data_IF_088908560747
#
_entry.id   IF_088908560747
#
_cell.length_a   1.000
_cell.length_b   1.000
_cell.length_c   1.000
_cell.angle_alpha   90.00
_cell.angle_beta   90.00
_cell.angle_gamma   90.00
#
_symmetry.space_group_name_H-M   'P 1'
#
loop_
_entity.id
_entity.type
_entity.pdbx_description
1 polymer ?
#
# COMPACT_ATOMS: atom_id res chain seq x y z
N UNK A 1 -38.00 -35.24 68.31
CA UNK A 1 -37.34 -34.20 67.82
C UNK A 1 -35.84 -34.57 67.66
N UNK A 2 -35.62 -35.44 66.91
CA UNK A 2 -34.12 -35.38 66.34
C UNK A 2 -33.40 -34.36 65.43
N UNK A 3 -32.91 -33.86 65.88
CA UNK A 3 -31.59 -32.62 64.86
C UNK A 3 -30.65 -33.83 63.86
N UNK A 4 -30.86 -33.10 63.03
CA UNK A 4 -29.62 -34.64 62.22
C UNK A 4 -28.75 -33.17 61.82
N UNK A 5 -27.42 -33.61 61.61
CA UNK A 5 -26.52 -32.72 61.56
C UNK A 5 -25.93 -32.88 60.07
N UNK A 6 -25.55 -32.26 59.27
CA UNK A 6 -25.04 -32.21 58.16
C UNK A 6 -23.77 -31.96 57.75
N UNK A 7 -23.38 -32.99 57.72
CA UNK A 7 -21.15 -32.85 57.36
C UNK A 7 -21.16 -32.36 56.26
N UNK A 8 -20.62 -30.96 56.08
CA UNK A 8 -20.62 -30.78 54.20
C UNK A 8 -18.79 -31.10 54.14
N UNK A 9 -18.87 -32.48 53.29
CA UNK A 9 -17.22 -32.63 52.54
C UNK A 9 -17.08 -31.63 51.75
N UNK A 10 -16.01 -30.71 51.77
CA UNK A 10 -15.40 -30.00 50.75
C UNK A 10 -14.56 -30.74 50.04
N UNK A 11 -14.60 -30.81 48.89
CA UNK A 11 -14.17 -31.92 47.70
C UNK A 11 -13.49 -30.95 46.79
N UNK A 12 -11.88 -30.90 47.13
CA UNK A 12 -10.84 -29.79 46.58
C UNK A 12 -11.05 -30.53 44.92
N UNK A 13 -11.37 -30.18 43.79
CA UNK A 13 -11.40 -30.54 42.45
C UNK A 13 -10.35 -29.56 41.81
N UNK A 14 -9.05 -29.96 41.83
CA UNK A 14 -8.02 -29.77 40.92
C UNK A 14 -8.28 -29.89 39.51
N UNK A 15 -8.76 -28.53 38.95
CA UNK A 15 -8.52 -28.72 37.67
C UNK A 15 -7.13 -28.17 36.89
N UNK A 16 -6.33 -29.59 36.21
CA UNK A 16 -5.41 -29.13 35.62
C UNK A 16 -5.59 -28.84 34.21
N UNK A 17 -5.54 -26.79 34.09
CA UNK A 17 -5.51 -26.55 32.74
C UNK A 17 -4.52 -26.49 32.20
N UNK A 18 -4.64 -27.69 30.91
CA UNK A 18 -3.47 -27.97 30.03
C UNK A 18 -3.81 -26.61 29.00
N UNK A 19 -2.80 -25.53 29.27
CA UNK A 19 -2.48 -24.76 27.81
C UNK A 19 -1.89 -25.39 26.89
N UNK A 20 -3.27 -25.84 26.36
CA UNK A 20 -2.30 -26.15 24.79
C UNK A 20 -1.94 -24.74 23.94
N UNK A 21 -0.70 -24.70 23.87
CA UNK A 21 -0.10 -24.06 23.13
C UNK A 21 -0.42 -24.49 21.76
N UNK A 22 -1.50 -24.47 21.07
CA UNK A 22 -1.55 -24.36 19.78
C UNK A 22 -0.59 -23.16 18.73
N UNK A 23 0.29 -23.60 18.23
CA UNK A 23 1.13 -23.32 17.29
C UNK A 23 0.45 -23.12 16.11
N UNK A 24 -0.77 -22.66 15.94
CA UNK A 24 -1.26 -22.46 14.39
C UNK A 24 -0.04 -22.34 13.57
N UNK A 25 0.95 -23.50 12.91
CA UNK A 25 1.58 -23.13 11.68
C UNK A 25 0.53 -22.76 10.39
N UNK A 26 0.50 -21.26 10.30
CA UNK A 26 -0.05 -20.37 9.18
C UNK A 26 0.87 -20.85 8.16
N UNK A 27 0.14 -21.99 7.45
CA UNK A 27 1.01 -22.28 5.65
C UNK A 27 0.39 -21.33 4.87
N UNK A 28 0.25 -20.08 5.46
CA UNK A 28 -0.12 -18.94 4.34
C UNK A 28 0.89 -17.91 3.50
N UNK A 29 0.47 -17.36 2.84
CA UNK A 29 0.86 -16.14 2.20
C UNK A 29 2.44 -15.54 2.96
N UNK A 30 3.28 -15.33 2.62
CA UNK A 30 4.38 -14.71 2.72
C UNK A 30 4.33 -13.50 3.24
N UNK A 31 4.41 -13.49 4.37
CA UNK A 31 4.46 -12.12 4.59
C UNK A 31 5.48 -10.78 4.20
N UNK A 32 5.02 -10.08 3.49
CA UNK A 32 5.34 -9.01 2.88
C UNK A 32 6.83 -7.78 3.46
N UNK A 33 7.71 -8.39 2.98
CA UNK A 33 9.18 -7.75 3.63
C UNK A 33 8.99 -6.28 3.77
N UNK A 34 9.51 -6.05 4.92
CA UNK A 34 9.27 -4.23 5.63
C UNK A 34 10.45 -3.21 4.21
N UNK A 35 10.04 -2.06 3.71
CA UNK A 35 11.11 -1.36 3.24
C UNK A 35 12.33 -0.90 3.85
N UNK A 36 13.47 -1.76 3.03
CA UNK A 36 14.86 -1.21 4.04
C UNK A 36 15.73 -1.02 2.66
N UNK A 37 15.58 -1.00 1.62
CA UNK A 37 16.66 -0.69 0.51
C UNK A 37 16.20 1.04 0.44
N UNK A 38 17.33 1.77 -0.27
CA UNK A 38 16.67 3.25 -0.35
C UNK A 38 16.92 3.51 -2.08
N UNK A 39 16.27 4.11 -3.17
CA UNK A 39 16.38 4.38 -3.88
C UNK A 39 16.30 6.18 -3.79
N UNK A 40 17.57 6.21 -4.56
CA UNK A 40 17.90 7.81 -4.50
C UNK A 40 17.86 8.27 -6.14
N UNK A 41 17.01 9.10 -6.40
CA UNK A 41 16.28 9.34 -8.10
C UNK A 41 17.60 10.52 -7.96
N UNK A 42 17.91 10.65 -9.32
CA UNK A 42 18.42 11.92 -10.00
C UNK A 42 17.47 13.24 -10.16
N UNK A 43 15.83 12.54 -10.27
CA UNK A 43 14.70 13.46 -10.58
C UNK A 43 14.23 14.15 -9.55
N UNK A 44 15.07 14.10 -8.05
CA UNK A 44 14.98 14.97 -6.71
C UNK A 44 13.96 14.34 -5.90
N UNK A 45 13.76 12.61 -5.33
CA UNK A 45 13.36 12.17 -4.29
C UNK A 45 14.08 10.95 -4.18
N UNK A 46 13.70 10.55 -2.29
CA UNK A 46 14.01 9.66 -2.13
C UNK A 46 12.77 8.32 -1.98
N UNK A 47 12.85 7.23 -1.85
CA UNK A 47 12.11 6.69 -1.59
C UNK A 47 12.80 4.87 -0.73
N UNK A 48 11.84 4.43 0.21
CA UNK A 48 12.85 2.94 0.81
C UNK A 48 11.88 1.86 -0.27
N UNK A 49 12.10 0.63 -0.18
CA UNK A 49 11.15 -0.17 -0.82
C UNK A 49 12.26 -1.59 -0.13
N UNK A 50 11.13 -2.45 -0.37
CA UNK A 50 11.50 -3.94 0.19
C UNK A 50 12.73 -4.80 -0.83
N UNK A 51 13.51 -6.00 0.41
CA UNK A 51 14.48 -5.80 -0.49
C UNK A 51 14.32 -7.12 -1.60
N UNK A 52 13.10 -8.02 -1.04
CA UNK A 52 12.22 -9.02 -1.73
C UNK A 52 11.64 -8.13 -3.23
N UNK A 53 11.48 -7.06 -3.52
CA UNK A 53 11.01 -6.21 -4.96
C UNK A 53 12.10 -6.18 -5.42
N UNK A 54 11.63 -6.31 -6.77
CA UNK A 54 12.28 -5.88 -8.10
C UNK A 54 12.25 -4.42 -8.29
N UNK A 55 13.55 -3.81 -8.42
CA UNK A 55 13.32 -2.28 -8.98
C UNK A 55 14.23 -2.73 -10.17
N UNK A 56 13.24 -1.70 -11.12
CA UNK A 56 13.57 -1.13 -12.28
C UNK A 56 13.39 0.31 -12.55
N UNK A 57 14.87 0.76 -13.21
CA UNK A 57 14.35 2.02 -13.50
C UNK A 57 14.87 1.92 -15.14
N UNK A 58 14.15 2.61 -15.35
CA UNK A 58 13.35 2.58 -17.28
C UNK A 58 14.13 3.59 -18.05
N UNK A 59 14.95 3.44 -19.22
CA UNK A 59 15.75 4.58 -19.83
C UNK A 59 14.64 5.63 -20.08
N UNK A 60 13.44 5.55 -20.78
CA UNK A 60 12.75 6.32 -21.24
C UNK A 60 11.51 6.01 -20.92
N UNK A 61 10.49 7.30 -21.14
CA UNK A 61 9.21 6.92 -20.84
C UNK A 61 8.86 7.73 -19.22
N UNK A 62 7.23 7.77 -18.76
CA UNK A 62 6.91 8.50 -17.65
C UNK A 62 7.48 7.84 -16.66
N UNK A 63 7.93 6.74 -16.67
CA UNK A 63 8.44 6.20 -14.78
C UNK A 63 9.45 6.16 -15.08
N UNK A 64 9.67 6.73 -13.08
CA UNK A 64 11.33 6.98 -13.35
C UNK A 64 11.94 5.89 -12.28
N UNK A 65 11.04 4.99 -11.89
CA UNK A 65 11.44 3.69 -11.26
C UNK A 65 10.26 2.81 -10.68
N UNK A 66 10.27 1.82 -11.21
CA UNK A 66 8.98 0.96 -11.05
C UNK A 66 9.39 -0.34 -9.77
N UNK A 67 9.24 -0.46 -8.93
CA UNK A 67 8.95 -1.76 -7.83
C UNK A 67 7.81 -2.87 -8.15
N UNK A 68 8.85 -4.19 -8.69
CA UNK A 68 7.34 -5.03 -8.81
C UNK A 68 7.64 -5.96 -7.58
N UNK A 69 6.13 -6.95 -6.98
CA UNK A 69 5.83 -7.24 -6.24
C UNK A 69 6.62 -8.85 -6.61
N UNK A 70 6.86 -9.64 -5.11
CA UNK A 70 7.34 -10.62 -5.72
C UNK A 70 5.99 -11.85 -5.79
N UNK A 71 5.31 -11.24 -6.91
CA UNK A 71 4.21 -12.07 -7.88
C UNK A 71 4.72 -12.62 -9.06
N UNK A 72 3.67 -13.06 -9.32
CA UNK A 72 3.29 -13.71 -11.02
C UNK A 72 2.74 -13.11 -12.06
N UNK A 73 2.58 -11.67 -11.46
CA UNK A 73 1.50 -10.81 -12.44
C UNK A 73 2.87 -9.94 -12.61
N UNK A 74 2.79 -9.34 -13.77
CA UNK A 74 4.00 -8.78 -14.25
C UNK A 74 3.36 -6.78 -13.54
N UNK A 75 2.07 -6.60 -13.74
CA UNK A 75 1.27 -5.31 -13.70
C UNK A 75 1.23 -5.36 -12.41
N UNK A 76 1.49 -6.24 -11.17
CA UNK A 76 1.37 -5.53 -9.67
C UNK A 76 2.86 -4.83 -9.59
N UNK A 77 2.57 -3.60 -9.20
CA UNK A 77 3.90 -2.87 -8.79
C UNK A 77 3.57 -1.60 -7.96
N UNK A 78 4.66 -0.84 -7.45
CA UNK A 78 4.61 0.08 -6.87
C UNK A 78 5.33 1.20 -8.32
N UNK A 79 5.14 2.41 -8.73
CA UNK A 79 6.03 2.99 -9.36
C UNK A 79 5.98 4.86 -8.90
N UNK A 80 6.63 5.07 -9.38
CA UNK A 80 6.77 6.47 -9.48
C UNK A 80 7.10 7.57 -11.01
N UNK A 81 6.40 8.28 -11.13
CA UNK A 81 6.19 9.01 -12.18
C UNK A 81 7.02 10.54 -11.80
N UNK A 82 7.75 11.64 -12.21
CA UNK A 82 8.28 12.76 -12.17
C UNK A 82 8.08 13.47 -13.51
N UNK A 83 7.00 14.27 -13.28
CA UNK A 83 6.98 15.35 -14.66
C UNK A 83 6.91 17.04 -14.32
N UNK A 84 7.85 17.55 -15.24
CA UNK A 84 7.80 19.09 -15.15
C UNK A 84 6.57 19.55 -15.16
N UNK A 85 6.78 20.94 -14.47
CA UNK A 85 5.53 21.49 -14.55
C UNK A 85 5.52 22.94 -15.12
N UNK A 86 4.83 23.49 -15.36
CA UNK A 86 4.92 25.25 -15.31
C UNK A 86 4.78 25.97 -14.21
N UNK A 87 4.96 27.22 -13.61
CA UNK A 87 4.92 27.59 -13.37
C UNK A 87 3.30 27.98 -11.85
N UNK A 88 2.78 28.32 -13.35
CA UNK A 88 1.42 28.28 -12.71
C UNK A 88 0.42 27.29 -12.66
N UNK A 89 0.99 26.17 -12.37
CA UNK A 89 0.00 24.88 -12.35
C UNK A 89 0.28 24.21 -11.14
N UNK A 90 -1.20 24.03 -10.41
CA UNK A 90 -1.68 23.87 -9.17
C UNK A 90 -1.84 22.46 -8.75
N UNK A 91 -1.43 22.35 -7.19
CA UNK A 91 -2.40 20.45 -7.31
C UNK A 91 -3.85 20.52 -7.71
N UNK A 92 -4.25 21.79 -7.59
CA UNK A 92 -5.78 21.91 -7.49
C UNK A 92 -6.45 21.43 -9.23
N UNK A 93 -5.09 22.39 -9.99
CA UNK A 93 -5.88 21.59 -11.36
C UNK A 93 -5.13 21.12 -11.75
N UNK A 94 -3.81 20.25 -11.06
CA UNK A 94 -3.52 18.96 -11.81
C UNK A 94 -4.56 18.30 -11.33
N UNK A 95 -5.18 17.68 -9.96
CA UNK A 95 -6.19 16.85 -9.72
C UNK A 95 -7.03 16.73 -10.23
N UNK A 96 -8.04 17.91 -10.70
CA UNK A 96 -9.01 17.75 -11.90
C UNK A 96 -8.57 17.08 -12.97
N UNK A 97 -7.34 17.47 -14.17
CA UNK A 97 -7.09 16.56 -14.74
C UNK A 97 -6.53 15.28 -14.61
N UNK A 98 -6.27 14.75 -13.60
CA UNK A 98 -5.66 13.43 -13.29
C UNK A 98 -6.71 12.47 -12.66
N UNK A 99 -7.78 12.96 -12.05
CA UNK A 99 -9.08 12.54 -12.25
C UNK A 99 -9.82 12.37 -13.20
N UNK A 100 -10.03 13.21 -14.32
CA UNK A 100 -10.58 12.81 -15.48
C UNK A 100 -9.88 11.67 -16.05
N UNK A 101 -8.72 11.66 -16.01
CA UNK A 101 -7.61 10.76 -16.99
C UNK A 101 -7.93 9.57 -16.51
N UNK A 102 -7.96 8.94 -15.05
CA UNK A 102 -8.09 7.90 -14.62
C UNK A 102 -9.58 7.45 -14.57
N UNK A 103 -10.44 8.35 -14.78
CA UNK A 103 -11.83 8.24 -14.73
C UNK A 103 -12.26 7.63 -16.31
N UNK A 104 -11.36 7.94 -17.50
CA UNK A 104 -11.36 7.38 -18.67
C UNK A 104 -10.97 5.51 -18.88
N UNK A 105 -10.31 5.15 -18.05
CA UNK A 105 -10.06 3.79 -17.85
C UNK A 105 -11.26 3.22 -17.59
N UNK A 106 -11.43 1.83 -18.42
CA UNK A 106 -12.50 0.74 -18.85
C UNK A 106 -12.82 0.16 -17.48
N UNK A 107 -14.20 -0.16 -17.27
CA UNK A 107 -14.37 -0.24 -15.51
C UNK A 107 -14.33 0.16 -14.57
N UNK A 108 -13.76 1.52 -14.82
CA UNK A 108 -13.74 2.15 -13.45
C UNK A 108 -14.32 2.35 -12.34
N UNK A 109 -14.42 2.20 -11.25
CA UNK A 109 -14.76 2.31 -9.99
C UNK A 109 -14.31 3.07 -9.20
N UNK A 110 -14.37 4.19 -8.58
CA UNK A 110 -13.94 4.71 -7.29
C UNK A 110 -14.57 3.98 -6.21
N UNK A 111 -12.97 3.93 -5.16
CA UNK A 111 -13.45 3.36 -4.01
C UNK A 111 -13.12 4.48 -3.28
N UNK A 112 -12.35 5.47 -2.94
CA UNK A 112 -12.09 6.77 -1.94
C UNK A 112 -11.35 7.73 -2.87
N UNK A 113 -11.30 8.21 -2.58
CA UNK A 113 -10.26 9.65 -3.07
C UNK A 113 -10.80 10.94 -2.18
N UNK A 114 -9.52 12.30 -2.00
CA UNK A 114 -9.34 12.77 -0.64
C UNK A 114 -7.80 13.61 -0.65
N UNK A 115 -8.11 14.73 -0.27
CA UNK A 115 -6.70 15.24 0.16
C UNK A 115 -6.02 14.61 1.29
N UNK A 116 -4.67 14.60 0.88
CA UNK A 116 -3.19 14.11 1.69
C UNK A 116 -2.11 14.36 1.77
N UNK A 117 -0.70 13.96 2.15
CA UNK A 117 0.16 14.59 2.58
C UNK A 117 1.25 13.71 1.51
N UNK A 118 2.20 13.99 0.51
CA UNK A 118 3.21 12.90 0.43
C UNK A 118 4.35 13.74 0.43
N UNK A 119 5.25 12.96 0.90
CA UNK A 119 7.00 13.77 1.01
C UNK A 119 6.46 15.06 2.01
N UNK A 120 5.92 15.29 3.09
CA UNK A 120 5.09 16.22 4.05
C UNK A 120 4.50 17.42 3.14
N UNK A 121 4.13 17.23 1.65
CA UNK A 121 3.77 18.08 1.14
C UNK A 121 2.18 18.17 0.97
N UNK A 122 1.27 19.05 0.34
CA UNK A 122 0.11 18.87 0.21
C UNK A 122 -0.44 18.28 -1.15
N UNK A 123 -0.88 16.75 -1.29
CA UNK A 123 -1.50 16.29 -1.65
C UNK A 123 -2.67 15.81 -2.14
N UNK A 124 -2.97 14.74 -3.08
CA UNK A 124 -4.24 14.37 -3.70
C UNK A 124 -4.04 12.81 -3.71
N UNK A 125 -4.72 12.11 -3.22
CA UNK A 125 -5.20 10.29 -3.50
C UNK A 125 -6.27 10.20 -3.74
N UNK A 126 -6.23 8.78 -4.89
CA UNK A 126 -7.47 8.46 -5.28
C UNK A 126 -7.05 7.11 -5.15
N UNK A 127 -8.27 6.16 -4.76
CA UNK A 127 -8.03 4.62 -4.51
C UNK A 127 -9.23 4.30 -5.95
N UNK A 128 -8.93 3.56 -6.53
CA UNK A 128 -10.13 2.99 -7.28
C UNK A 128 -9.65 1.35 -7.96
N UNK A 129 -10.86 0.52 -8.76
CA UNK A 129 -10.20 -0.41 -9.78
C UNK A 129 -11.07 0.35 -10.99
N UNK A 130 -10.11 -0.72 -12.28
CA UNK A 130 -10.08 -0.15 -13.45
C UNK A 130 -9.75 -1.11 -14.16
N UNK A 131 -9.76 -1.09 -15.49
CA UNK A 131 -9.01 -2.25 -16.34
C UNK A 131 -7.78 -1.77 -17.04
N UNK A 132 -6.81 -2.42 -17.10
CA UNK A 132 -5.41 -1.17 -17.06
C UNK A 132 -5.01 -2.93 -18.10
N UNK A 133 -4.15 -2.78 -19.21
CA UNK A 133 -3.54 -3.55 -19.84
C UNK A 133 -4.40 -5.01 -20.23
N UNK A 134 -5.79 -5.28 -20.19
CA UNK A 134 -6.62 -6.11 -20.02
C UNK A 134 -6.59 -6.56 -19.00
N UNK A 135 -5.62 -7.04 -17.85
CA UNK A 135 -6.47 -7.07 -16.36
C UNK A 135 -7.33 -5.71 -15.63
N UNK A 136 -7.89 -6.44 -14.99
CA UNK A 136 -8.79 -6.32 -13.92
C UNK A 136 -7.93 -5.54 -12.54
N UNK A 137 -7.30 -4.47 -12.45
CA UNK A 137 -6.53 -4.06 -11.69
C UNK A 137 -7.46 -2.85 -9.94
N UNK A 138 -6.65 -3.03 -9.02
CA UNK A 138 -7.28 -2.22 -7.73
C UNK A 138 -5.99 -1.65 -7.72
N UNK A 139 -5.76 0.13 -7.96
CA UNK A 139 -5.02 1.04 -8.42
C UNK A 139 -4.98 1.82 -6.26
N UNK A 140 -3.98 2.34 -5.94
CA UNK A 140 -3.90 3.59 -5.28
C UNK A 140 -3.45 4.60 -6.16
N UNK A 141 -3.49 6.06 -5.93
CA UNK A 141 -2.66 6.94 -6.79
C UNK A 141 -2.34 8.05 -6.13
N UNK A 142 -1.51 8.28 -5.21
CA UNK A 142 -1.39 10.13 -4.97
C UNK A 142 -0.34 10.84 -5.85
N UNK A 143 -0.48 12.01 -5.86
CA UNK A 143 0.42 13.06 -6.35
C UNK A 143 0.29 14.06 -5.54
N UNK A 144 1.73 14.59 -5.87
CA UNK A 144 1.67 16.29 -5.20
C UNK A 144 2.37 17.23 -6.58
N UNK A 145 2.54 19.01 -6.27
CA UNK A 145 3.89 19.47 -6.67
C UNK A 145 4.49 19.84 -6.10
N UNK A 146 5.64 19.89 -6.17
CA UNK A 146 7.04 20.79 -5.67
C UNK A 146 7.76 21.37 -6.38
N UNK A 147 8.46 22.22 -6.38
CA UNK A 147 9.70 22.74 -6.66
C UNK A 147 9.54 22.40 -8.58
N UNK A 148 8.37 22.68 -9.37
CA UNK A 148 7.68 22.99 -11.08
C UNK A 148 7.83 21.85 -11.13
N UNK A 149 7.72 20.51 -10.32
CA UNK A 149 7.34 19.00 -10.58
C UNK A 149 6.29 18.76 -10.32
N UNK A 150 5.77 17.40 -10.57
CA UNK A 150 4.66 16.53 -9.88
C UNK A 150 5.20 15.31 -10.15
N UNK A 151 4.87 15.09 -8.48
CA UNK A 151 5.43 13.67 -8.35
C UNK A 151 4.14 12.70 -8.17
N UNK A 152 4.51 11.49 -8.71
CA UNK A 152 2.66 10.85 -8.74
C UNK A 152 3.29 9.43 -8.28
N UNK A 153 2.86 8.62 -7.34
CA UNK A 153 3.05 7.86 -7.02
C UNK A 153 1.83 6.21 -7.36
N UNK A 154 2.30 5.31 -7.72
CA UNK A 154 1.00 4.48 -8.08
C UNK A 154 1.19 3.20 -7.64
N UNK A 155 0.78 2.27 -6.94
CA UNK A 155 0.36 1.19 -6.60
C UNK A 155 -0.78 0.35 -7.37
N UNK A 156 -0.48 -0.69 -7.82
CA UNK A 156 -1.52 -1.75 -8.39
C UNK A 156 -1.55 -3.06 -7.88
N UNK A 157 -2.28 -3.59 -8.28
CA UNK A 157 -2.15 -4.96 -7.76
C UNK A 157 -3.82 -5.70 -8.01
N UNK A 158 -3.76 -6.90 -8.92
CA UNK A 158 -5.07 -7.78 -8.96
C UNK A 158 -5.50 -7.52 -7.37
N UNK A 159 -6.74 -7.47 -7.61
CA UNK A 159 -8.01 -6.68 -5.87
C UNK A 159 -7.40 -8.22 -5.36
N UNK A 160 -7.10 -9.31 -5.49
CA UNK A 160 -6.73 -10.60 -4.65
C UNK A 160 -5.59 -10.54 -3.55
N UNK A 161 -4.28 -9.72 -4.46
CA UNK A 161 -3.44 -9.84 -3.93
C UNK A 161 -2.92 -7.96 -3.30
N UNK A 162 -4.46 -6.81 -3.87
CA UNK A 162 -3.71 -5.89 -3.53
C UNK A 162 -3.76 -5.25 -1.92
N UNK A 163 -5.00 -6.27 -0.72
CA UNK A 163 -4.39 -6.16 0.41
C UNK A 163 -3.52 -6.81 1.16
N UNK A 164 -2.91 -7.59 0.77
CA UNK A 164 -1.57 -8.56 1.06
C UNK A 164 -0.56 -7.40 1.10
N UNK A 165 -0.36 -6.20 0.01
CA UNK A 165 0.34 -5.76 -0.03
C UNK A 165 0.90 -4.25 -0.03
N UNK A 166 -0.55 -3.91 0.86
CA UNK A 166 -0.96 -2.56 1.27
C UNK A 166 -0.31 -2.04 2.30
N UNK A 167 -0.40 -2.71 3.29
CA UNK A 167 0.67 -2.11 3.80
C UNK A 167 2.45 -1.65 3.76
N UNK A 168 3.19 -2.76 2.99
CA UNK A 168 4.14 -2.38 2.87
C UNK A 168 4.09 -1.01 1.68
N UNK A 169 3.41 -1.07 0.42
CA UNK A 169 3.42 0.22 -0.11
C UNK A 169 3.25 1.03 0.19
N UNK A 170 2.17 1.42 1.55
CA UNK A 170 2.01 2.43 2.31
C UNK A 170 2.74 3.07 3.22
N UNK A 171 3.84 1.92 3.73
CA UNK A 171 5.48 2.03 3.91
C UNK A 171 6.17 2.88 2.54
N UNK A 172 6.34 2.60 1.90
CA UNK A 172 6.89 2.69 0.69
C UNK A 172 6.64 3.96 0.48
N UNK A 173 5.30 4.54 0.78
CA UNK A 173 4.94 6.11 0.06
C UNK A 173 4.93 7.23 1.18
N UNK A 174 5.05 6.41 2.49
CA UNK A 174 5.28 7.24 3.98
C UNK A 174 6.77 7.34 4.10
N UNK A 175 7.64 6.65 3.22
CA UNK A 175 9.32 6.97 3.42
C UNK A 175 9.54 8.22 1.74
N UNK A 176 9.11 8.25 1.41
CA UNK A 176 8.94 9.42 0.06
C UNK A 176 9.41 10.58 0.47
N UNK A 177 10.14 11.34 0.31
CA UNK A 177 10.74 12.60 0.31
C UNK A 177 11.47 13.01 -0.84
N UNK A 178 10.70 14.58 -0.81
CA UNK A 178 11.09 15.54 -1.96
C UNK A 178 12.38 15.94 -1.47
N UNK A 179 13.76 16.34 -2.62
CA UNK A 179 14.92 16.89 -2.51
C UNK A 179 14.46 17.92 -2.52
#
# INVERSE_FOLDING_TARGET
LIKRTAILLIGAVLIISVLASGCTFNVGNPTPSAPTNTYDSAKGFTIKYPSDWTKDVPKSGAISVLFRMPTKNAEENLNVQVWNRSANETLSSRTALTLAAVQDFSNYTEISAGNTTLGGNPAYKVTYTATYGGDHLKFTQIWTIKHGKEYIITYKADPKNFDTYASTAQQMIDSFKIK
#
